data_IF_681625231647
#
_entry.id   IF_681625231647
#
_cell.length_a   1.000
_cell.length_b   1.000
_cell.length_c   1.000
_cell.angle_alpha   90.00
_cell.angle_beta   90.00
_cell.angle_gamma   90.00
#
_symmetry.space_group_name_H-M   'P 1'
#
loop_
_entity.id
_entity.type
_entity.pdbx_description
1 polymer ?
#
# COMPACT_ATOMS: atom_id res chain seq x y z
N UNK A 1 14.97 5.57 4.95
CA UNK A 1 13.20 5.35 5.48
C UNK A 1 12.45 5.29 4.82
N UNK A 2 11.71 4.14 5.14
CA UNK A 2 10.82 3.40 4.37
C UNK A 2 8.99 3.95 4.30
N UNK A 3 8.40 3.85 3.03
CA UNK A 3 7.02 4.23 2.69
C UNK A 3 6.33 3.17 2.51
N UNK A 4 4.96 3.41 3.33
CA UNK A 4 4.47 2.03 3.09
C UNK A 4 3.49 2.51 1.93
N UNK A 5 2.84 1.33 1.21
CA UNK A 5 2.45 1.35 -0.25
C UNK A 5 1.56 0.37 -0.40
N UNK A 6 0.28 0.37 -0.32
CA UNK A 6 -0.70 -0.60 -0.71
C UNK A 6 -1.11 -0.61 -2.03
N UNK A 7 -1.39 -1.80 -2.63
CA UNK A 7 -2.00 -1.98 -4.16
C UNK A 7 -3.12 -2.48 -4.02
N UNK A 8 -4.11 -1.98 -4.67
CA UNK A 8 -5.25 -3.00 -4.58
C UNK A 8 -6.10 -2.74 -6.37
N UNK A 9 -5.71 -4.17 -6.83
CA UNK A 9 -6.47 -4.84 -8.03
C UNK A 9 -7.57 -5.51 -7.96
N UNK A 10 -8.00 -4.99 -9.18
CA UNK A 10 -9.34 -6.15 -9.22
C UNK A 10 -9.14 -7.11 -10.13
N UNK A 11 -9.24 -8.41 -9.58
CA UNK A 11 -8.97 -9.99 -10.46
C UNK A 11 -10.16 -9.86 -11.26
N UNK A 12 -10.99 -9.25 -11.81
CA UNK A 12 -12.00 -9.71 -12.77
C UNK A 12 -11.48 -8.55 -13.82
N UNK A 13 -11.12 -7.85 -13.25
CA UNK A 13 -10.39 -6.78 -14.86
C UNK A 13 -9.03 -6.99 -14.48
N UNK A 14 -8.57 -6.96 -15.63
CA UNK A 14 -7.08 -7.07 -16.01
C UNK A 14 -6.72 -5.62 -15.79
N UNK A 15 -5.48 -5.29 -15.03
CA UNK A 15 -4.66 -3.82 -15.16
C UNK A 15 -5.53 -2.48 -14.39
N UNK A 16 -6.59 -3.30 -13.68
CA UNK A 16 -7.41 -2.24 -12.94
C UNK A 16 -6.89 -2.29 -11.29
N UNK A 17 -5.91 -1.67 -11.47
CA UNK A 17 -5.56 -1.32 -9.90
C UNK A 17 -5.52 -0.05 -9.33
N UNK A 18 -5.31 0.35 -7.92
CA UNK A 18 -5.18 1.48 -7.56
C UNK A 18 -3.91 1.37 -6.26
N UNK A 19 -3.27 2.11 -6.49
CA UNK A 19 -2.33 2.88 -5.43
C UNK A 19 -2.36 3.64 -4.50
N UNK A 20 -2.54 3.18 -3.36
CA UNK A 20 -2.26 4.33 -1.87
C UNK A 20 -1.04 3.95 -1.66
N UNK A 21 -0.62 5.42 -1.14
CA UNK A 21 0.88 5.79 -0.70
C UNK A 21 0.36 6.29 0.51
N UNK A 22 1.37 6.08 1.98
CA UNK A 22 1.08 6.76 3.09
C UNK A 22 1.64 8.19 3.00
N UNK A 23 0.76 9.15 3.61
CA UNK A 23 1.41 10.07 3.86
C UNK A 23 2.04 10.68 4.93
N UNK A 24 2.12 9.45 5.90
CA UNK A 24 2.43 9.98 7.82
C UNK A 24 3.69 9.20 7.74
N UNK A 25 4.22 8.62 6.51
CA UNK A 25 5.51 8.07 6.72
C UNK A 25 6.33 9.76 6.59
N UNK A 26 7.95 9.13 6.59
CA UNK A 26 8.48 8.03 6.59
C UNK A 26 8.54 6.80 7.93
N UNK A 27 9.31 5.93 7.68
CA UNK A 27 8.82 4.94 8.61
C UNK A 27 10.65 4.68 8.95
N UNK A 28 10.75 4.36 10.20
CA UNK A 28 12.21 3.67 10.53
C UNK A 28 12.80 2.74 10.21
N UNK A 29 11.48 1.75 10.49
CA UNK A 29 11.64 0.17 10.59
C UNK A 29 11.08 -0.34 9.98
N UNK A 30 10.90 -1.76 9.52
CA UNK A 30 10.01 -2.49 8.65
C UNK A 30 8.70 -3.10 9.63
N UNK A 31 9.03 -2.94 10.79
CA UNK A 31 8.06 -3.28 11.57
C UNK A 31 6.92 -2.22 11.92
N UNK A 32 6.98 -1.34 11.60
CA UNK A 32 6.41 0.48 11.81
C UNK A 32 5.61 0.16 10.22
N UNK A 33 6.48 -0.06 9.17
CA UNK A 33 5.96 0.06 7.88
C UNK A 33 4.89 -0.90 7.88
N UNK A 34 5.06 -2.21 8.59
CA UNK A 34 4.50 -3.17 8.09
C UNK A 34 3.04 -2.85 8.88
N UNK A 35 3.25 -1.94 10.41
CA UNK A 35 2.13 -2.10 10.97
C UNK A 35 1.09 -0.77 10.75
N UNK A 36 1.64 0.07 10.23
CA UNK A 36 0.85 1.09 8.83
C UNK A 36 0.04 0.13 7.96
N UNK A 37 0.66 -0.26 7.40
CA UNK A 37 -0.01 -1.21 6.24
C UNK A 37 -1.12 -1.77 6.91
N UNK A 38 -1.02 -2.70 7.55
CA UNK A 38 -2.40 -3.58 8.69
C UNK A 38 -2.96 -2.33 8.43
N UNK A 39 -2.82 -1.09 9.23
CA UNK A 39 -3.91 0.07 9.30
C UNK A 39 -4.39 0.52 7.79
N UNK A 40 -3.93 0.67 6.92
CA UNK A 40 -4.18 1.62 5.62
C UNK A 40 -5.43 -0.26 4.71
N UNK A 41 -4.86 -1.10 4.82
CA UNK A 41 -5.66 -2.46 4.74
C UNK A 41 -7.19 -2.20 5.39
N UNK A 42 -7.20 -1.91 6.45
CA UNK A 42 -7.48 -1.99 7.30
C UNK A 42 -9.19 -0.76 7.06
N UNK A 43 -8.34 0.26 7.04
CA UNK A 43 -9.19 1.37 6.14
C UNK A 43 -10.04 1.08 5.32
N UNK A 44 -9.52 0.19 4.35
CA UNK A 44 -9.81 0.32 2.64
C UNK A 44 -10.80 -0.86 2.34
N UNK A 45 -10.54 -1.88 3.44
CA UNK A 45 -12.12 -2.87 3.16
C UNK A 45 -13.29 -2.72 2.87
N UNK A 46 -13.98 -1.33 4.27
CA UNK A 46 -14.98 -0.91 3.91
C UNK A 46 -15.50 -0.19 2.53
N UNK A 47 -14.43 0.11 2.23
CA UNK A 47 -14.36 1.05 0.82
C UNK A 47 -14.37 0.50 -0.32
N UNK A 48 -13.84 -1.13 -0.67
CA UNK A 48 -13.83 -2.12 -1.73
C UNK A 48 -14.78 -2.25 -1.94
N UNK A 49 -15.71 -2.23 -3.37
CA UNK A 49 -16.16 -3.40 -4.05
C UNK A 49 -16.37 -4.26 -3.66
N UNK A 50 -17.66 -5.14 -3.49
CA UNK A 50 -17.82 -6.42 -3.29
C UNK A 50 -17.41 -7.48 -5.28
N UNK A 51 -16.12 -7.62 -5.27
CA UNK A 51 -15.56 -8.18 -5.93
C UNK A 51 -14.08 -8.39 -5.80
N UNK A 52 -13.77 -9.73 -5.91
CA UNK A 52 -12.92 -10.22 -5.82
C UNK A 52 -11.69 -8.89 -6.21
N UNK A 53 -10.34 -8.97 -5.29
CA UNK A 53 -9.72 -7.83 -5.23
C UNK A 53 -8.25 -8.75 -4.80
N UNK A 54 -6.84 -8.46 -5.32
CA UNK A 54 -6.11 -8.75 -4.40
C UNK A 54 -5.25 -7.35 -4.08
N UNK A 55 -5.02 -7.46 -2.51
CA UNK A 55 -4.34 -6.63 -1.95
C UNK A 55 -2.61 -6.82 -2.22
N UNK A 56 -1.95 -5.96 -2.72
CA UNK A 56 -0.32 -6.14 -2.21
C UNK A 56 0.08 -4.66 -1.76
N UNK A 57 1.18 -5.23 -0.98
CA UNK A 57 2.02 -3.98 -0.20
C UNK A 57 3.50 -4.14 -0.27
N UNK A 58 4.15 -3.42 -0.25
CA UNK A 58 5.39 -3.09 0.80
C UNK A 58 5.87 -1.67 0.99
N UNK A 59 7.01 -1.70 1.27
CA UNK A 59 7.64 -0.78 2.41
C UNK A 59 8.69 -0.17 1.56
N UNK A 60 9.01 0.44 0.63
CA UNK A 60 10.04 1.31 0.17
C UNK A 60 10.57 2.41 0.53
N UNK A 61 12.17 2.44 0.24
CA UNK A 61 12.75 3.35 0.66
C UNK A 61 12.84 4.56 -0.36
N UNK A 62 11.72 5.33 -0.91
CA UNK A 62 11.41 6.30 -1.90
C UNK A 62 12.73 7.32 -1.96
N UNK A 63 13.22 7.89 -1.03
CA UNK A 63 13.94 9.01 -0.60
C UNK A 63 15.58 8.63 -1.30
N UNK A 64 16.03 7.16 -1.50
CA UNK A 64 16.92 6.50 -2.33
C UNK A 64 16.16 6.41 -3.39
N UNK A 65 15.42 5.89 -3.81
CA UNK A 65 15.12 5.59 -5.25
C UNK A 65 14.52 6.65 -6.06
N UNK A 66 14.51 8.12 -5.66
CA UNK A 66 13.89 9.14 -5.90
C UNK A 66 15.27 9.69 -7.12
N UNK A 67 16.15 9.26 -6.25
CA UNK A 67 17.72 9.88 -7.71
C UNK A 67 17.25 9.51 -8.82
N UNK A 68 16.69 8.41 -8.85
CA UNK A 68 16.62 8.48 -10.81
C UNK A 68 15.79 8.57 -11.72
#
# INVERSE_FOLDING_TARGET
>A
MLTAIVMVCNMLVKDDCMQFTDRRGPYVTHEECFARVEQMIESLKPTLPPVPSQILYKCADLKKGVAT
#
